data_IF_558416321899
#
_entry.id   IF_558416321899
#
_cell.length_a   1.000
_cell.length_b   1.000
_cell.length_c   1.000
_cell.angle_alpha   90.00
_cell.angle_beta   90.00
_cell.angle_gamma   90.00
#
_symmetry.space_group_name_H-M   'P 1'
#
loop_
_entity.id
_entity.type
_entity.pdbx_description
1 polymer ?
#
# COMPACT_ATOMS: atom_id res chain seq x y z
N UNK A 1 1.35 -3.26 17.81
CA UNK A 1 0.71 -3.41 16.50
C UNK A 1 0.66 -1.80 15.55
N UNK A 2 0.88 -1.93 14.21
CA UNK A 2 0.27 -0.28 14.08
C UNK A 2 -0.38 -0.70 12.72
N UNK A 3 -1.79 -0.12 12.30
CA UNK A 3 -2.34 -0.44 11.12
C UNK A 3 -2.69 1.49 10.61
N UNK A 4 -2.38 1.49 9.06
CA UNK A 4 -2.32 2.07 8.09
C UNK A 4 -3.20 2.10 6.99
N UNK A 5 -4.28 3.13 7.02
CA UNK A 5 -5.20 2.92 5.87
C UNK A 5 -4.57 4.48 5.42
N UNK A 6 -4.58 4.22 4.26
CA UNK A 6 -4.63 4.90 3.28
C UNK A 6 -5.56 4.91 1.88
N UNK A 7 -6.37 6.16 2.12
CA UNK A 7 -7.61 6.57 0.91
C UNK A 7 -6.90 6.93 -0.38
N UNK A 8 -6.78 6.33 -1.20
CA UNK A 8 -6.47 7.08 -2.57
C UNK A 8 -7.28 7.28 -3.47
N UNK A 9 -7.78 8.44 -4.51
CA UNK A 9 -8.24 8.43 -5.24
C UNK A 9 -7.81 8.70 -6.19
N UNK A 10 -7.90 7.83 -7.75
CA UNK A 10 -6.90 8.38 -8.92
C UNK A 10 -8.03 9.14 -10.24
N UNK A 11 -7.44 9.79 -11.08
CA UNK A 11 -8.11 9.69 -12.48
C UNK A 11 -8.39 8.39 -12.80
N UNK A 12 -9.60 8.86 -14.05
CA UNK A 12 -9.73 7.40 -14.77
C UNK A 12 -8.48 6.66 -15.81
N UNK A 13 -7.71 7.29 -16.25
CA UNK A 13 -6.72 7.37 -17.21
C UNK A 13 -5.32 6.62 -16.30
N UNK A 14 -5.70 6.66 -14.80
CA UNK A 14 -4.29 6.23 -13.74
C UNK A 14 -4.80 5.33 -13.41
N UNK A 15 -5.67 4.50 -13.61
CA UNK A 15 -6.16 3.52 -12.41
C UNK A 15 -5.30 2.15 -12.98
N UNK A 16 -4.88 2.09 -14.22
CA UNK A 16 -3.99 0.93 -14.64
C UNK A 16 -2.48 0.60 -13.88
N UNK A 17 -2.29 2.47 -14.25
CA UNK A 17 -0.67 2.92 -13.58
C UNK A 17 -0.58 2.72 -12.47
N UNK A 18 -1.44 3.52 -11.55
CA UNK A 18 -1.80 2.90 -9.97
C UNK A 18 -1.47 1.83 -9.70
N UNK A 19 -2.69 1.20 -10.18
CA UNK A 19 -2.74 -0.84 -9.75
C UNK A 19 -1.34 -0.99 -9.88
N UNK A 20 -0.85 -1.35 -10.89
CA UNK A 20 0.83 -1.79 -11.03
C UNK A 20 1.57 -1.47 -10.12
N UNK A 21 2.20 -0.28 -10.06
CA UNK A 21 2.81 0.61 -9.25
C UNK A 21 2.41 -0.05 -7.88
N UNK A 22 1.00 0.25 -7.32
CA UNK A 22 0.78 -0.57 -5.97
C UNK A 22 1.11 -1.74 -5.90
N UNK A 23 0.94 -2.47 -6.59
CA UNK A 23 0.97 -4.16 -6.76
C UNK A 23 2.75 -4.57 -6.68
N UNK A 24 3.71 -3.75 -7.10
CA UNK A 24 4.72 -3.60 -7.09
C UNK A 24 5.24 -3.17 -5.70
N UNK A 25 4.93 -2.49 -5.29
CA UNK A 25 5.25 -1.69 -3.75
C UNK A 25 4.33 -2.96 -2.93
N UNK A 26 3.73 -3.62 -3.14
CA UNK A 26 3.30 -4.45 -1.91
C UNK A 26 3.51 -5.70 -1.47
N UNK A 27 4.01 -6.23 -3.07
CA UNK A 27 5.39 -7.39 -3.19
C UNK A 27 6.24 -7.13 -2.31
N UNK A 28 6.29 -5.70 -3.15
CA UNK A 28 8.43 -5.51 -1.82
C UNK A 28 8.24 -5.49 -0.77
N UNK A 29 6.75 -4.27 -0.90
CA UNK A 29 6.76 -4.16 1.26
C UNK A 29 6.37 -5.62 2.01
N UNK A 30 5.82 -6.28 1.41
CA UNK A 30 5.67 -7.64 2.40
C UNK A 30 7.27 -8.63 2.80
N UNK A 31 7.95 -8.12 1.88
CA UNK A 31 9.44 -8.88 2.04
C UNK A 31 10.00 -8.18 3.27
N UNK A 32 9.89 -6.90 3.69
CA UNK A 32 10.44 -6.19 4.75
C UNK A 32 10.00 -7.18 6.50
N UNK A 33 10.43 -7.30 6.83
CA UNK A 33 10.67 -7.80 8.04
C UNK A 33 9.35 -7.63 9.59
N UNK A 34 9.03 -6.22 9.04
CA UNK A 34 8.22 -5.56 10.17
C UNK A 34 7.08 -4.97 9.80
N UNK A 35 6.98 -5.51 8.23
CA UNK A 35 5.30 -5.53 7.90
C UNK A 35 4.37 -6.95 7.98
N UNK A 36 3.82 -6.87 8.51
CA UNK A 36 2.96 -8.39 8.66
C UNK A 36 1.26 -8.02 7.63
N UNK A 37 0.99 -7.44 7.20
CA UNK A 37 0.42 -7.68 6.19
C UNK A 37 0.38 -6.44 5.43
N UNK A 38 0.57 -6.32 3.73
CA UNK A 38 0.22 -4.62 2.96
C UNK A 38 -0.55 -5.09 1.81
N UNK A 39 -1.71 -4.75 1.62
CA UNK A 39 -2.97 -4.82 1.03
C UNK A 39 -3.29 -4.00 0.04
N UNK A 40 -3.73 -4.33 -1.41
CA UNK A 40 -4.50 -3.24 -2.46
C UNK A 40 -5.79 -3.64 -2.60
N UNK A 41 -6.67 -2.67 -1.99
CA UNK A 41 -8.34 -3.16 -1.99
C UNK A 41 -8.70 -2.01 -3.23
N UNK A 42 -9.31 -2.19 -4.13
CA UNK A 42 -10.21 -1.32 -4.96
C UNK A 42 -11.69 -1.38 -5.20
N UNK A 43 -12.46 -0.59 -4.65
CA UNK A 43 -13.66 -0.22 -4.65
C UNK A 43 -14.76 -1.03 -6.16
N UNK A 44 -15.47 -2.05 -5.66
CA UNK A 44 -16.35 -2.49 -6.54
C UNK A 44 -16.72 -1.37 -7.61
N UNK A 45 -17.61 -0.63 -6.94
CA UNK A 45 -18.32 -0.07 -7.70
C UNK A 45 -17.78 1.31 -8.48
N UNK A 46 -16.59 1.76 -8.13
CA UNK A 46 -15.97 2.86 -8.23
C UNK A 46 -14.77 2.44 -8.82
N UNK A 47 -14.20 2.55 -9.57
CA UNK A 47 -12.46 1.63 -9.89
C UNK A 47 -11.35 2.76 -9.41
N UNK A 48 -11.62 4.08 -9.51
CA UNK A 48 -10.75 5.04 -9.29
C UNK A 48 -10.09 5.29 -8.18
N UNK A 49 -11.56 4.67 -6.97
CA UNK A 49 -10.83 4.40 -5.35
C UNK A 49 -10.44 3.23 -4.69
N UNK A 50 -9.34 3.29 -4.18
CA UNK A 50 -8.42 2.14 -3.58
C UNK A 50 -8.16 2.85 -2.13
N UNK A 51 -7.81 1.22 -0.91
CA UNK A 51 -7.49 1.62 -0.14
C UNK A 51 -5.82 0.64 -0.02
N UNK A 52 -5.56 0.94 0.49
CA UNK A 52 -3.70 0.66 1.19
C UNK A 52 -3.88 0.21 2.54
N UNK A 53 -3.67 -0.97 2.82
CA UNK A 53 -4.16 -1.47 4.17
C UNK A 53 -2.42 -2.20 4.71
N UNK A 54 -2.62 -1.52 5.43
CA UNK A 54 -0.86 -1.75 5.72
C UNK A 54 -1.09 -2.03 7.28
N UNK A 55 -0.20 -3.20 7.93
CA UNK A 55 0.21 -3.33 9.20
C UNK A 55 1.60 -3.71 9.11
N UNK A 56 2.12 -3.29 10.87
CA UNK A 56 3.23 -3.36 11.22
C UNK A 56 3.45 -3.59 12.38
N UNK A 57 4.66 -4.31 12.63
CA UNK A 57 5.17 -4.92 14.41
C UNK A 57 5.03 -3.99 15.18
N UNK A 58 5.82 -2.81 14.71
CA UNK A 58 5.89 -1.38 15.80
C UNK A 58 6.08 0.36 14.85
N UNK A 59 6.24 1.25 15.76
CA UNK A 59 6.72 2.11 14.73
C UNK A 59 7.68 2.19 14.18
N UNK A 60 8.84 1.83 14.67
CA UNK A 60 10.34 1.66 14.05
C UNK A 60 10.42 0.65 12.57
N UNK A 61 9.30 -0.26 12.72
CA UNK A 61 9.18 -0.70 11.21
C UNK A 61 8.45 0.35 10.47
N UNK A 62 7.30 1.39 10.77
CA UNK A 62 6.40 1.97 9.66
C UNK A 62 8.09 3.18 9.17
N UNK A 63 8.65 3.66 10.03
CA UNK A 63 10.16 4.57 9.73
C UNK A 63 10.81 3.82 8.75
N UNK A 64 11.13 2.44 8.78
CA UNK A 64 11.97 1.55 8.45
C UNK A 64 11.28 1.32 6.72
N UNK A 65 10.40 1.45 6.71
CA UNK A 65 9.39 1.35 5.38
C UNK A 65 9.69 2.95 4.66
N UNK A 66 9.71 3.61 5.44
CA UNK A 66 9.69 5.30 4.69
C UNK A 66 11.08 5.55 4.24
N UNK A 67 11.65 4.53 4.48
CA UNK A 67 13.32 4.50 4.11
C UNK A 67 13.82 3.57 2.59
N UNK A 68 13.02 2.73 2.39
CA UNK A 68 12.85 1.75 1.18
C UNK A 68 12.79 2.51 -0.18
N UNK A 69 13.57 1.92 -1.15
CA UNK A 69 13.00 2.64 -2.45
C UNK A 69 11.94 2.39 -3.49
N UNK A 70 10.94 1.51 -2.67
CA UNK A 70 9.53 1.29 -3.64
C UNK A 70 8.70 1.93 -2.36
N UNK A 71 9.01 3.02 -1.07
CA UNK A 71 8.08 3.72 -0.61
C UNK A 71 7.76 4.55 -1.47
#
# INVERSE_FOLDING_TARGET
MITTVCNVHVTDEGIDAFRAASLANAEASRNEPGITRFDLLQQVDDPTRFILYEEYVDEAATQAHKTTPHY
#
